data_IF_672405933395
#
_entry.id   IF_672405933395
#
_cell.length_a   1.000
_cell.length_b   1.000
_cell.length_c   1.000
_cell.angle_alpha   90.00
_cell.angle_beta   90.00
_cell.angle_gamma   90.00
#
_symmetry.space_group_name_H-M   'P 1'
#
loop_
_entity.id
_entity.type
_entity.pdbx_description
1 polymer ?
#
# COMPACT_ATOMS: atom_id res chain seq x y z
N UNK A 1 -40.25 0.74 -12.43
CA UNK A 1 -39.30 -0.30 -13.45
C UNK A 1 -37.94 0.73 -13.97
N UNK A 2 -38.71 1.83 -15.27
CA UNK A 2 -37.55 2.97 -15.60
C UNK A 2 -37.07 3.70 -14.76
N UNK A 3 -37.95 4.25 -13.00
CA UNK A 3 -36.62 4.67 -12.54
C UNK A 3 -35.60 3.91 -12.02
N UNK A 4 -35.68 2.96 -11.80
CA UNK A 4 -34.70 1.78 -11.05
C UNK A 4 -33.55 1.71 -12.08
N UNK A 5 -33.95 1.22 -13.31
CA UNK A 5 -32.87 1.54 -13.84
C UNK A 5 -32.24 2.73 -14.43
N UNK A 6 -32.52 3.82 -14.20
CA UNK A 6 -32.39 4.97 -14.62
C UNK A 6 -31.18 5.42 -13.18
N UNK A 7 -31.75 4.93 -11.59
CA UNK A 7 -30.41 4.87 -10.78
C UNK A 7 -29.57 4.11 -10.82
N UNK A 8 -29.70 2.89 -11.18
CA UNK A 8 -28.49 1.59 -11.42
C UNK A 8 -27.64 2.31 -12.41
N UNK A 9 -27.77 3.14 -13.63
CA UNK A 9 -27.37 3.75 -14.68
C UNK A 9 -26.31 4.91 -13.92
N UNK A 10 -26.67 5.62 -13.45
CA UNK A 10 -26.17 6.51 -12.72
C UNK A 10 -25.17 6.33 -11.71
N UNK A 11 -26.01 5.26 -10.59
CA UNK A 11 -25.00 4.65 -9.79
C UNK A 11 -23.61 4.01 -10.19
N UNK A 12 -23.92 3.29 -11.26
CA UNK A 12 -22.74 2.83 -12.29
C UNK A 12 -21.68 3.70 -12.72
N UNK A 13 -22.45 4.67 -13.49
CA UNK A 13 -21.50 6.04 -14.05
C UNK A 13 -21.09 6.51 -12.84
N UNK A 14 -21.35 6.89 -11.46
CA UNK A 14 -20.72 7.40 -10.10
C UNK A 14 -19.41 6.31 -10.09
N UNK A 15 -20.35 5.43 -9.64
CA UNK A 15 -18.76 4.16 -9.31
C UNK A 15 -17.67 4.38 -10.40
N UNK A 16 -17.56 4.44 -11.54
CA UNK A 16 -16.52 4.27 -12.75
C UNK A 16 -16.00 5.67 -13.07
N UNK A 17 -16.75 6.82 -12.06
CA UNK A 17 -15.75 7.95 -11.93
C UNK A 17 -15.00 7.71 -10.90
N UNK A 18 -15.11 6.96 -10.03
CA UNK A 18 -14.72 7.40 -8.89
C UNK A 18 -13.36 6.40 -8.67
N UNK A 19 -13.70 5.40 -9.41
CA UNK A 19 -12.44 4.44 -9.68
C UNK A 19 -11.18 4.72 -10.57
N UNK A 20 -12.04 5.91 -11.71
CA UNK A 20 -11.02 6.53 -12.43
C UNK A 20 -10.33 7.54 -11.76
N UNK A 21 -10.87 8.03 -10.49
CA UNK A 21 -10.18 9.02 -10.35
C UNK A 21 -9.33 8.99 -8.91
N UNK A 22 -9.17 7.39 -8.34
CA UNK A 22 -8.43 6.53 -7.55
C UNK A 22 -7.10 6.55 -8.76
N UNK A 23 -7.37 5.51 -9.45
CA UNK A 23 -6.66 5.32 -10.57
C UNK A 23 -5.82 6.13 -10.60
N UNK A 24 -6.14 7.55 -11.35
CA UNK A 24 -5.29 8.92 -11.51
C UNK A 24 -4.32 9.15 -10.15
N UNK A 25 -5.02 8.95 -9.39
CA UNK A 25 -4.69 9.24 -8.12
C UNK A 25 -3.26 8.37 -7.63
N UNK A 26 -3.23 6.99 -7.71
CA UNK A 26 -2.57 6.54 -7.65
C UNK A 26 -1.00 6.22 -8.16
N UNK A 27 -1.91 6.82 -9.49
CA UNK A 27 -0.83 6.64 -10.61
C UNK A 27 0.15 8.14 -10.32
N UNK A 28 -0.45 8.79 -9.70
CA UNK A 28 0.41 10.42 -9.39
C UNK A 28 1.52 10.03 -8.38
N UNK A 29 0.87 9.00 -7.49
CA UNK A 29 1.83 8.21 -6.28
C UNK A 29 2.41 7.15 -6.38
N UNK A 30 2.55 6.81 -7.73
CA UNK A 30 3.18 5.67 -8.07
C UNK A 30 4.67 5.86 -7.91
N UNK A 31 5.27 6.71 -7.53
CA UNK A 31 6.91 6.79 -7.55
C UNK A 31 7.13 7.49 -6.35
N UNK A 32 6.03 7.54 -5.26
CA UNK A 32 5.95 8.18 -4.04
C UNK A 32 6.73 7.05 -2.79
N UNK A 33 7.33 7.23 -2.05
CA UNK A 33 7.40 6.35 -0.84
C UNK A 33 7.03 7.44 0.45
N UNK A 34 6.51 6.42 1.27
CA UNK A 34 6.24 7.27 2.45
C UNK A 34 7.01 7.13 3.73
N UNK A 35 7.97 7.67 4.20
CA UNK A 35 8.21 7.04 5.48
C UNK A 35 8.03 7.70 7.00
N UNK A 36 7.47 7.10 7.83
CA UNK A 36 7.26 7.19 9.12
C UNK A 36 7.75 6.38 10.51
N UNK A 37 8.17 8.21 11.52
CA UNK A 37 9.34 7.67 12.45
C UNK A 37 10.60 8.21 12.02
N UNK A 38 10.50 9.10 11.05
CA UNK A 38 12.00 10.11 10.90
C UNK A 38 11.53 11.48 11.58
N UNK A 39 13.06 11.67 13.09
CA UNK A 39 12.70 12.58 13.68
C UNK A 39 12.78 14.23 12.82
N UNK A 40 11.71 15.06 13.49
CA UNK A 40 12.24 16.39 12.52
C UNK A 40 13.54 16.76 12.51
N UNK A 41 14.42 16.86 13.36
CA UNK A 41 15.75 17.33 13.68
C UNK A 41 16.98 16.74 12.73
N UNK A 42 16.41 15.48 12.32
CA UNK A 42 17.51 15.34 11.38
C UNK A 42 17.83 16.10 10.25
N UNK A 43 16.57 16.77 9.54
CA UNK A 43 16.24 17.46 8.39
C UNK A 43 16.57 19.09 8.87
N UNK A 44 17.23 19.38 10.54
CA UNK A 44 17.33 20.22 10.50
C UNK A 44 19.17 20.94 10.26
N UNK A 45 19.80 19.52 10.77
CA UNK A 45 20.97 19.64 10.43
C UNK A 45 21.70 19.35 8.88
N UNK A 46 20.66 19.21 8.16
CA UNK A 46 20.91 18.39 6.65
C UNK A 46 20.06 18.61 5.74
N UNK A 47 20.03 18.75 4.36
CA UNK A 47 19.39 18.34 3.19
C UNK A 47 18.30 16.86 3.40
N UNK A 48 17.12 16.98 3.22
CA UNK A 48 16.33 16.14 3.21
C UNK A 48 16.39 14.76 2.75
N UNK A 49 17.35 15.30 0.99
CA UNK A 49 17.78 14.12 0.49
C UNK A 49 18.67 13.10 1.30
N UNK A 50 19.42 14.13 1.79
CA UNK A 50 20.79 13.33 2.56
C UNK A 50 20.57 12.60 3.67
N UNK A 51 19.23 13.06 4.26
CA UNK A 51 18.24 12.18 5.49
C UNK A 51 18.17 10.68 5.11
N UNK A 52 17.60 11.22 3.54
CA UNK A 52 17.18 9.86 2.55
C UNK A 52 18.37 8.22 2.45
N UNK A 53 19.27 9.25 1.89
CA UNK A 53 20.91 8.56 1.76
C UNK A 53 20.95 7.80 2.93
N UNK A 54 20.64 8.42 3.81
CA UNK A 54 21.59 7.92 5.38
C UNK A 54 20.61 6.75 5.92
N UNK A 55 19.16 7.02 5.67
CA UNK A 55 18.22 5.66 5.72
C UNK A 55 18.53 4.54 4.62
N UNK A 56 18.95 4.75 3.65
CA UNK A 56 19.68 3.58 3.09
C UNK A 56 20.96 3.07 2.60
N UNK A 57 21.76 4.02 3.33
CA UNK A 57 23.03 3.54 3.89
C UNK A 57 22.90 2.58 4.58
N UNK A 58 22.16 2.77 5.95
CA UNK A 58 21.79 1.77 6.95
C UNK A 58 21.10 0.91 7.09
N UNK A 59 20.14 1.28 6.35
CA UNK A 59 19.56 -0.23 6.49
C UNK A 59 19.52 -0.90 4.90
N UNK A 60 20.04 -0.72 3.86
CA UNK A 60 20.23 -1.20 2.74
C UNK A 60 21.22 -0.98 2.24
N UNK A 61 22.80 -1.72 2.57
CA UNK A 61 23.80 -1.31 2.01
C UNK A 61 24.11 -1.44 0.53
N UNK A 62 23.35 -2.66 -0.04
CA UNK A 62 23.59 -3.00 -1.28
C UNK A 62 22.65 -2.24 -2.17
N UNK A 63 21.74 -1.30 -1.75
CA UNK A 63 21.41 -0.55 -2.82
C UNK A 63 21.87 1.08 -2.82
N UNK A 64 22.29 1.21 -0.93
CA UNK A 64 23.42 2.23 -1.12
C UNK A 64 24.41 2.38 -1.74
N UNK A 65 24.80 1.52 -2.85
CA UNK A 65 25.83 1.36 -3.60
C UNK A 65 25.61 0.94 -4.88
N UNK A 66 24.55 0.83 -5.74
CA UNK A 66 23.75 1.06 -6.85
C UNK A 66 23.25 2.61 -6.60
N UNK A 67 24.09 3.11 -7.60
CA UNK A 67 24.26 4.61 -7.49
C UNK A 67 22.80 5.23 -8.40
N UNK A 68 22.20 4.14 -8.66
CA UNK A 68 20.94 4.97 -10.06
C UNK A 68 19.65 5.17 -9.41
N UNK A 69 19.40 5.31 -7.68
CA UNK A 69 18.42 5.72 -7.02
C UNK A 69 18.31 7.53 -7.15
N UNK A 70 17.70 7.65 -8.21
CA UNK A 70 17.57 9.21 -7.93
C UNK A 70 15.95 9.78 -7.64
N UNK A 71 16.19 10.90 -6.57
CA UNK A 71 15.46 11.62 -6.03
C UNK A 71 14.94 12.65 -6.44
N UNK A 72 13.88 13.10 -7.07
CA UNK A 72 12.72 14.25 -8.24
C UNK A 72 12.93 14.76 -6.60
N UNK A 73 12.06 14.66 -5.48
CA UNK A 73 11.31 15.57 -4.72
C UNK A 73 11.23 14.94 -3.03
N UNK A 74 11.35 15.67 -1.96
CA UNK A 74 11.18 15.23 -0.89
C UNK A 74 11.12 15.95 0.23
N UNK A 75 9.83 16.17 0.52
CA UNK A 75 9.07 16.79 1.43
C UNK A 75 7.98 16.03 2.75
N UNK A 76 7.90 17.05 3.68
CA UNK A 76 7.32 16.41 4.79
C UNK A 76 5.56 16.77 4.64
N UNK A 77 5.00 15.91 4.69
CA UNK A 77 3.05 16.02 4.64
C UNK A 77 3.00 16.27 6.32
N UNK A 78 2.34 16.67 6.93
CA UNK A 78 1.34 18.08 5.77
C UNK A 78 2.58 19.20 6.31
N UNK A 79 2.34 20.25 5.25
CA UNK A 79 3.33 21.29 5.42
C UNK A 79 4.14 21.95 6.55
N UNK A 80 2.72 22.19 7.13
CA UNK A 80 3.11 22.89 9.11
C UNK A 80 3.54 21.78 9.92
N UNK A 81 3.92 22.29 10.94
CA UNK A 81 3.96 21.42 12.24
C UNK A 81 3.05 21.59 12.77
N UNK A 82 1.85 21.00 13.15
CA UNK A 82 1.19 21.14 14.41
C UNK A 82 1.88 20.59 15.85
N UNK A 83 2.14 21.41 16.62
CA UNK A 83 2.45 21.72 17.76
C UNK A 83 1.41 20.73 19.15
N UNK A 84 0.62 19.99 18.79
CA UNK A 84 -0.54 19.10 19.28
C UNK A 84 -0.20 18.11 18.92
N UNK A 85 0.35 17.80 17.96
CA UNK A 85 1.14 16.43 17.67
C UNK A 85 2.27 15.69 18.41
N UNK A 86 2.69 14.99 19.20
CA UNK A 86 3.65 14.22 19.84
C UNK A 86 4.59 13.47 18.50
N UNK A 87 3.75 12.82 17.71
CA UNK A 87 4.46 12.19 16.67
C UNK A 87 4.98 13.21 15.41
N UNK A 88 6.33 12.80 15.22
CA UNK A 88 6.95 13.58 13.62
C UNK A 88 6.09 13.45 12.44
N UNK A 89 6.25 14.58 11.78
CA UNK A 89 5.56 14.08 10.60
C UNK A 89 5.85 13.49 9.77
N UNK A 90 4.92 13.13 8.62
CA UNK A 90 5.62 11.41 7.66
C UNK A 90 6.71 12.72 6.85
N UNK A 91 7.46 11.71 6.07
CA UNK A 91 8.41 12.36 4.85
C UNK A 91 7.72 11.53 3.36
N UNK A 92 7.79 12.28 2.52
CA UNK A 92 7.34 11.54 1.08
C UNK A 92 8.34 11.92 0.28
N UNK A 93 9.00 10.81 -0.47
CA UNK A 93 9.98 10.65 -1.23
C UNK A 93 9.53 10.42 -2.54
N UNK A 94 9.59 11.60 -3.82
CA UNK A 94 9.33 10.96 -5.29
C UNK A 94 10.32 10.59 -5.35
N UNK A 95 10.70 9.76 -6.03
CA UNK A 95 11.30 8.89 -6.78
C UNK A 95 11.52 9.05 -8.39
N UNK A 96 12.51 8.93 -9.25
CA UNK A 96 12.60 9.49 -10.69
C UNK A 96 11.77 8.24 -11.33
N UNK A 97 12.04 6.92 -10.68
CA UNK A 97 11.32 5.03 -11.38
C UNK A 97 10.64 4.58 -10.16
N UNK A 98 9.65 4.32 -10.62
CA UNK A 98 8.82 3.30 -9.53
C UNK A 98 9.47 1.95 -9.40
N UNK A 99 10.18 1.11 -10.20
CA UNK A 99 11.15 0.47 -10.46
C UNK A 99 12.02 0.55 -9.00
N UNK A 100 12.60 1.78 -8.62
CA UNK A 100 13.42 1.73 -7.45
C UNK A 100 12.35 1.72 -6.10
N UNK A 101 11.29 2.13 -6.04
CA UNK A 101 10.17 2.05 -5.13
C UNK A 101 9.80 0.86 -4.90
N UNK A 102 9.95 0.01 -5.90
CA UNK A 102 9.02 -1.30 -5.43
C UNK A 102 10.58 -2.28 -5.06
N UNK A 103 11.81 -1.79 -5.30
CA UNK A 103 13.49 -2.27 -4.83
C UNK A 103 13.13 -2.32 -3.33
N UNK A 104 12.93 -0.84 -2.97
CA UNK A 104 13.15 0.13 -1.76
C UNK A 104 12.16 -1.16 -0.51
N UNK A 105 10.87 -1.17 -1.57
CA UNK A 105 9.57 -1.72 -0.54
C UNK A 105 10.10 -3.39 -0.60
N UNK A 106 10.90 -3.78 -1.48
CA UNK A 106 11.17 -4.91 -1.23
C UNK A 106 12.16 -5.64 -0.61
N UNK A 107 13.58 -4.81 -0.22
CA UNK A 107 14.38 -5.42 1.06
C UNK A 107 14.01 -4.48 2.35
N UNK A 108 12.59 -3.42 2.14
CA UNK A 108 11.91 -3.25 3.62
C UNK A 108 11.56 -4.18 4.09
N UNK A 109 10.52 -5.18 3.18
CA UNK A 109 9.95 -6.14 3.88
C UNK A 109 10.68 -7.54 4.19
N UNK A 110 11.31 -7.32 3.45
CA UNK A 110 12.73 -8.97 3.92
C UNK A 110 13.40 -8.22 5.33
N UNK A 111 13.73 -7.05 5.45
CA UNK A 111 14.29 -6.91 6.35
C UNK A 111 14.01 -6.62 8.02
N UNK A 112 12.07 -6.57 8.10
CA UNK A 112 11.39 -6.60 8.87
C UNK A 112 11.81 -5.31 9.75
N UNK A 113 13.05 -5.06 10.42
CA UNK A 113 13.11 -3.72 11.18
C UNK A 113 13.66 -3.04 10.23
N UNK A 114 13.27 -1.40 10.09
CA UNK A 114 14.44 -0.62 9.87
C UNK A 114 14.87 0.31 11.07
N UNK A 115 15.55 0.93 11.32
CA UNK A 115 16.55 2.11 12.00
C UNK A 115 16.64 3.22 11.56
N UNK A 116 16.89 3.99 11.79
CA UNK A 116 17.50 5.31 11.87
C UNK A 116 18.16 6.22 12.75
N UNK A 117 19.18 6.38 13.54
CA UNK A 117 19.76 7.24 14.50
C UNK A 117 19.47 6.36 15.75
N UNK A 118 18.87 4.85 15.77
CA UNK A 118 18.64 4.39 17.08
C UNK A 118 17.35 4.47 17.32
N UNK A 119 16.27 5.05 16.32
CA UNK A 119 14.90 4.67 16.15
C UNK A 119 14.10 3.56 15.18
N UNK A 120 12.99 3.45 15.08
CA UNK A 120 12.72 2.63 14.31
C UNK A 120 11.59 3.24 13.73
N UNK A 121 11.64 3.38 12.24
CA UNK A 121 11.01 3.83 11.26
C UNK A 121 10.77 2.91 10.23
N UNK A 122 9.51 3.44 9.53
CA UNK A 122 8.76 2.77 8.92
C UNK A 122 8.45 3.09 7.15
N UNK A 123 8.71 2.03 6.31
CA UNK A 123 8.42 2.43 4.75
C UNK A 123 7.53 1.93 4.32
N UNK A 124 6.63 2.68 3.86
CA UNK A 124 5.65 2.44 3.41
C UNK A 124 5.26 2.54 1.87
N UNK A 125 4.43 1.94 0.99
CA UNK A 125 4.08 3.13 -0.40
C UNK A 125 2.94 3.87 -0.32
N UNK A 126 3.05 5.71 -0.96
CA UNK A 126 2.61 5.94 -1.00
C UNK A 126 0.93 5.83 -1.86
N UNK A 127 -0.18 5.24 -0.82
CA UNK A 127 -1.50 5.40 -1.71
C UNK A 127 -2.51 5.83 -1.43
N UNK A 128 -3.56 6.34 -2.75
CA UNK A 128 -4.60 6.85 -2.29
C UNK A 128 -5.34 6.42 -0.51
N UNK A 129 -6.41 7.23 -0.47
CA UNK A 129 -7.20 6.89 1.12
C UNK A 129 -8.36 5.80 0.19
N UNK A 130 -8.67 5.66 -0.78
CA UNK A 130 -9.56 4.60 -1.38
C UNK A 130 -8.75 3.88 -1.35
N UNK A 131 -7.76 3.52 -2.08
CA UNK A 131 -6.67 2.33 -2.33
C UNK A 131 -6.20 1.42 -0.81
N UNK A 132 -5.94 2.28 0.18
CA UNK A 132 -5.58 1.62 1.72
C UNK A 132 -6.90 1.62 2.44
N UNK A 133 -7.95 1.90 2.21
CA UNK A 133 -9.55 0.99 2.65
C UNK A 133 -9.67 0.20 2.26
N UNK A 134 -9.41 -0.01 0.83
CA UNK A 134 -9.56 -1.30 -0.09
C UNK A 134 -8.61 -3.02 0.76
N UNK A 135 -7.27 -2.24 0.45
CA UNK A 135 -6.51 -2.81 1.45
C UNK A 135 -6.58 -3.17 2.61
N UNK A 136 -7.40 -2.39 3.61
CA UNK A 136 -7.83 -2.83 4.79
C UNK A 136 -8.81 -3.60 4.70
N UNK A 137 -9.36 -3.53 3.76
CA UNK A 137 -10.75 -4.69 3.52
C UNK A 137 -10.17 -5.81 3.26
N UNK A 138 -9.11 -5.98 2.74
CA UNK A 138 -8.44 -7.57 2.68
C UNK A 138 -7.55 -8.37 3.88
N UNK A 139 -7.26 -7.01 4.93
CA UNK A 139 -6.62 -7.69 6.36
C UNK A 139 -7.42 -9.01 6.61
N UNK A 140 -8.78 -8.97 7.03
CA UNK A 140 -9.30 -10.24 7.73
C UNK A 140 -9.28 -11.32 6.91
N UNK A 141 -9.30 -11.36 5.60
CA UNK A 141 -8.69 -12.87 4.75
C UNK A 141 -7.97 -12.64 4.31
N UNK A 142 -6.82 -11.78 4.52
CA UNK A 142 -5.54 -12.11 4.17
C UNK A 142 -5.03 -12.88 5.35
N UNK A 143 -5.33 -12.61 6.77
CA UNK A 143 -4.74 -13.26 7.67
C UNK A 143 -5.02 -14.77 7.84
N UNK A 144 -6.47 -15.18 7.28
CA UNK A 144 -7.11 -16.47 7.06
C UNK A 144 -6.72 -17.48 6.39
N UNK A 145 -6.15 -16.56 4.76
CA UNK A 145 -5.27 -16.99 4.05
C UNK A 145 -4.12 -17.92 4.40
N UNK A 146 -3.57 -16.71 5.01
CA UNK A 146 -1.88 -16.65 5.46
C UNK A 146 -1.80 -17.75 6.26
N UNK A 147 -2.67 -18.41 7.66
CA UNK A 147 -2.81 -19.49 8.43
C UNK A 147 -3.09 -20.51 7.80
N UNK A 148 -3.58 -20.70 6.05
CA UNK A 148 -3.75 -21.96 5.24
C UNK A 148 -2.74 -21.60 4.69
N UNK A 149 -1.67 -21.53 4.74
CA UNK A 149 -0.36 -20.95 3.75
C UNK A 149 -0.46 -21.16 2.29
N UNK A 150 -2.00 -20.54 1.88
CA UNK A 150 -1.95 -20.07 0.15
C UNK A 150 -1.24 -18.86 -0.07
N UNK A 151 -0.05 -19.08 0.67
CA UNK A 151 0.41 -17.60 0.01
C UNK A 151 -0.02 -16.19 -0.61
N UNK A 152 -0.70 -15.44 0.51
CA UNK A 152 -1.54 -14.53 -0.19
C UNK A 152 -0.42 -13.37 -0.68
N UNK A 153 -0.69 -12.36 -1.60
CA UNK A 153 -0.14 -11.45 -1.63
C UNK A 153 -1.66 -9.92 -1.98
N UNK A 154 -0.88 -8.78 -1.65
CA UNK A 154 -2.03 -7.75 -1.64
C UNK A 154 -1.40 -7.16 -2.89
N UNK A 155 -1.55 -6.87 -4.72
CA UNK A 155 -1.19 -6.87 -5.76
C UNK A 155 -1.15 -4.73 -5.86
N UNK A 156 -0.56 -4.47 -6.14
CA UNK A 156 -1.08 -2.81 -6.95
C UNK A 156 -2.35 -3.04 -7.65
N UNK A 157 -3.63 -1.98 -7.34
CA UNK A 157 -3.40 -0.95 -6.33
C UNK A 157 -4.22 -1.18 -5.24
N UNK A 158 -5.08 -2.64 -5.50
CA UNK A 158 -5.51 -3.33 -3.89
C UNK A 158 -6.34 -4.34 -4.59
N UNK A 159 -5.29 -5.20 -5.31
CA UNK A 159 -5.90 -7.36 -5.71
C UNK A 159 -5.77 -7.46 -5.16
N UNK A 160 -6.32 -8.60 -4.43
CA UNK A 160 -6.15 -9.92 -3.37
C UNK A 160 -5.92 -11.04 -4.56
N UNK A 161 -4.41 -11.77 -3.81
CA UNK A 161 -4.13 -12.87 -4.99
C UNK A 161 -3.42 -13.84 -3.83
N UNK A 162 -3.59 -15.02 -3.97
CA UNK A 162 -3.48 -16.48 -3.50
C UNK A 162 -3.32 -17.62 -4.59
N UNK A 163 -2.66 -18.50 -3.90
CA UNK A 163 -2.03 -20.00 -4.90
C UNK A 163 -3.35 -20.98 -3.98
N UNK A 164 -4.07 -21.50 -5.08
CA UNK A 164 -5.17 -22.73 -4.97
C UNK A 164 -5.13 -23.57 -6.09
N UNK A 165 -3.93 -24.29 -5.75
CA UNK A 165 -2.88 -24.54 -7.81
C UNK A 165 -2.70 -23.81 -8.52
N UNK A 166 -3.75 -22.63 -9.03
CA UNK A 166 -2.89 -21.89 -9.77
C UNK A 166 -3.10 -20.55 -8.90
N UNK A 167 -2.50 -19.65 -9.05
CA UNK A 167 -2.25 -18.18 -9.10
C UNK A 167 -3.62 -17.47 -9.24
N UNK A 168 -4.85 -16.78 -8.48
CA UNK A 168 -5.84 -16.19 -8.78
C UNK A 168 -5.84 -14.91 -8.51
N UNK A 169 -6.43 -14.03 -8.54
CA UNK A 169 -6.51 -12.70 -8.33
C UNK A 169 -7.77 -11.80 -7.78
N UNK A 170 -8.47 -11.53 -7.34
CA UNK A 170 -9.22 -10.87 -7.36
C UNK A 170 -8.91 -9.14 -7.29
N UNK A 171 -10.59 -8.50 -7.32
CA UNK A 171 -10.22 -6.91 -7.59
C UNK A 171 -10.86 -6.59 -6.33
N UNK A 172 -12.05 -7.02 -6.21
CA UNK A 172 -13.20 -6.50 -4.74
C UNK A 172 -13.26 -7.86 -4.28
N UNK A 173 -14.06 -7.65 -3.04
CA UNK A 173 -14.68 -8.59 -2.34
C UNK A 173 -15.49 -9.08 -3.00
N UNK A 174 -16.19 -9.07 -4.09
CA UNK A 174 -17.70 -9.27 -4.35
C UNK A 174 -17.47 -10.33 -5.29
N UNK A 175 -16.13 -10.19 -6.48
CA UNK A 175 -15.33 -11.46 -7.22
C UNK A 175 -14.58 -12.59 -6.62
N UNK A 176 -14.74 -11.85 -5.49
CA UNK A 176 -14.33 -13.40 -4.74
C UNK A 176 -15.13 -14.01 -4.12
N UNK A 177 -16.09 -13.50 -3.43
CA UNK A 177 -17.51 -14.25 -3.00
C UNK A 177 -18.16 -14.99 -4.13
N UNK A 178 -18.01 -14.68 -5.31
CA UNK A 178 -18.79 -15.20 -6.20
C UNK A 178 -18.08 -16.29 -7.34
N UNK A 179 -16.54 -16.46 -6.78
CA UNK A 179 -15.43 -17.65 -6.79
C UNK A 179 -15.23 -18.74 -5.88
N UNK A 180 -15.85 -17.81 -4.62
CA UNK A 180 -15.77 -18.78 -3.49
C UNK A 180 -16.86 -19.42 -3.73
N UNK A 181 -18.27 -19.34 -3.66
CA UNK A 181 -19.62 -20.28 -4.00
C UNK A 181 -19.52 -21.13 -4.43
N UNK A 182 -18.70 -21.33 -6.00
CA UNK A 182 -18.18 -22.57 -6.66
C UNK A 182 -17.17 -23.34 -5.95
N UNK A 183 -16.34 -23.04 -4.82
CA UNK A 183 -15.33 -24.24 -4.44
C UNK A 183 -15.48 -24.13 -3.08
N UNK A 184 -16.10 -25.22 -2.49
CA UNK A 184 -16.61 -26.11 -0.69
C UNK A 184 -15.63 -25.68 -0.45
N UNK A 185 -14.11 -26.20 -0.26
CA UNK A 185 -13.27 -26.23 0.65
C UNK A 185 -12.31 -24.48 1.00
N UNK A 186 -12.86 -23.61 0.03
CA UNK A 186 -12.73 -21.73 0.02
C UNK A 186 -13.69 -21.76 0.96
N UNK A 187 -15.15 -22.29 0.58
CA UNK A 187 -15.73 -21.52 1.47
C UNK A 187 -15.73 -21.80 3.04
N UNK A 188 -15.69 -23.30 3.15
CA UNK A 188 -15.53 -23.31 4.70
C UNK A 188 -14.35 -22.23 5.19
N UNK A 189 -13.22 -22.32 4.60
CA UNK A 189 -11.92 -21.31 5.05
C UNK A 189 -12.54 -20.01 5.39
N UNK A 190 -13.14 -19.46 3.75
CA UNK A 190 -13.32 -17.79 3.96
C UNK A 190 -14.77 -17.61 4.78
N UNK A 191 -15.39 -18.55 5.54
CA UNK A 191 -17.08 -18.46 6.11
C UNK A 191 -17.08 -17.33 6.93
N UNK A 192 -16.34 -17.28 8.40
CA UNK A 192 -16.06 -16.13 9.33
C UNK A 192 -15.81 -15.02 8.66
N UNK A 193 -15.13 -14.59 7.62
CA UNK A 193 -14.51 -13.16 6.39
C UNK A 193 -15.56 -12.60 5.67
N UNK A 194 -16.24 -13.32 5.22
CA UNK A 194 -17.20 -13.23 3.51
C UNK A 194 -18.38 -12.84 4.41
N UNK A 195 -19.00 -13.36 5.36
CA UNK A 195 -20.28 -13.31 5.62
C UNK A 195 -21.38 -13.60 5.00
N UNK A 196 -20.75 -14.60 4.50
CA UNK A 196 -21.68 -15.34 3.04
C UNK A 196 -23.24 -15.86 4.11
N UNK A 197 -24.00 -15.25 3.34
CA UNK A 197 -25.47 -15.98 3.62
C UNK A 197 -25.62 -17.42 3.04
N UNK A 198 -26.26 -18.30 3.43
CA UNK A 198 -26.68 -19.93 3.00
C UNK A 198 -27.39 -19.60 1.58
#
# INVERSE_FOLDING_TARGET
MAKRETEEKRDKQLKDHEDRLREINDCLRKKNLHLIGVPESAERAREPEYVFEQILAENFPNLGRETGIQIQEIERSPPKINKNRSTPRHLIVKLANSKDKEKILKAARDKKSLTFMGRSIRVTADLSTETWQARKGWQDIFRVLNEKNMQPRILYPARLSFKMGEIKSFQDRQELKEYVTSKPALQEILRGTLKIPL
#
